data_IF_921614615921
#
_entry.id   IF_921614615921
#
_cell.length_a   1.000
_cell.length_b   1.000
_cell.length_c   1.000
_cell.angle_alpha   90.00
_cell.angle_beta   90.00
_cell.angle_gamma   90.00
#
_symmetry.space_group_name_H-M   'P 1'
#
loop_
_entity.id
_entity.type
_entity.pdbx_description
1 polymer ?
#
# COMPACT_ATOMS: atom_id res chain seq x y z
N UNK A 1 -64.50 -25.05 56.58
CA UNK A 1 -65.60 -24.07 56.16
C UNK A 1 -64.25 -22.67 54.88
N UNK A 2 -63.15 -24.09 54.30
CA UNK A 2 -61.79 -23.67 53.97
C UNK A 2 -61.55 -24.49 52.61
N UNK A 3 -62.09 -25.98 52.59
CA UNK A 3 -61.85 -26.53 51.11
C UNK A 3 -62.97 -26.46 49.48
N UNK A 4 -63.75 -25.81 50.13
CA UNK A 4 -64.78 -25.59 48.64
C UNK A 4 -64.39 -24.43 48.19
N UNK A 5 -63.76 -23.68 48.73
CA UNK A 5 -63.11 -22.33 47.94
C UNK A 5 -61.98 -22.38 47.16
N UNK A 6 -61.19 -23.70 47.22
CA UNK A 6 -60.11 -24.19 46.17
C UNK A 6 -60.33 -24.25 45.01
N UNK A 7 -61.33 -25.60 45.05
CA UNK A 7 -61.67 -26.01 43.80
C UNK A 7 -62.34 -25.16 42.72
N UNK A 8 -62.96 -24.00 42.78
CA UNK A 8 -63.31 -23.37 41.83
C UNK A 8 -62.27 -22.36 40.98
N UNK A 9 -61.31 -22.04 41.95
CA UNK A 9 -59.97 -20.92 41.42
C UNK A 9 -59.07 -21.75 40.35
N UNK A 10 -58.85 -23.01 40.76
CA UNK A 10 -58.02 -24.04 39.37
C UNK A 10 -58.74 -24.05 38.45
N UNK A 11 -60.29 -24.54 38.36
CA UNK A 11 -61.09 -24.25 37.08
C UNK A 11 -61.36 -23.29 36.38
N UNK A 12 -61.12 -21.95 37.15
CA UNK A 12 -61.37 -20.91 36.22
C UNK A 12 -60.17 -20.12 35.41
N UNK A 13 -58.70 -20.54 36.15
CA UNK A 13 -57.62 -20.52 35.74
C UNK A 13 -57.37 -21.99 34.51
N UNK A 14 -57.87 -22.51 34.46
CA UNK A 14 -57.24 -23.60 33.40
C UNK A 14 -58.39 -23.55 32.46
N UNK A 15 -59.50 -22.64 32.26
CA UNK A 15 -60.74 -22.84 31.29
C UNK A 15 -60.31 -21.44 30.92
N UNK A 16 -59.91 -20.21 31.62
CA UNK A 16 -58.87 -19.26 31.12
C UNK A 16 -58.17 -19.37 30.16
N UNK A 17 -57.06 -20.32 30.55
CA UNK A 17 -56.03 -20.72 29.58
C UNK A 17 -56.22 -21.43 28.49
N UNK A 18 -57.14 -22.09 28.84
CA UNK A 18 -57.34 -23.09 27.01
C UNK A 18 -58.38 -22.03 26.08
N UNK A 19 -59.12 -20.79 26.76
CA UNK A 19 -59.84 -20.18 25.88
C UNK A 19 -58.57 -18.92 25.05
N UNK A 20 -57.71 -18.86 25.82
CA UNK A 20 -56.34 -18.35 25.25
C UNK A 20 -55.53 -18.29 24.59
N UNK A 21 -55.39 -20.02 24.30
CA UNK A 21 -54.83 -20.82 23.57
C UNK A 21 -55.72 -21.26 22.34
N UNK A 22 -56.76 -20.97 22.33
CA UNK A 22 -57.78 -21.12 21.31
C UNK A 22 -57.99 -19.58 20.62
N UNK A 23 -57.84 -18.44 21.11
CA UNK A 23 -57.69 -17.51 20.74
C UNK A 23 -56.53 -16.99 19.77
N UNK A 24 -55.06 -17.42 20.70
CA UNK A 24 -54.30 -17.23 20.13
C UNK A 24 -53.81 -18.20 18.56
N UNK A 25 -54.90 -19.28 18.73
CA UNK A 25 -55.00 -20.13 17.33
C UNK A 25 -55.96 -19.54 16.28
N UNK A 26 -56.64 -18.21 16.22
CA UNK A 26 -56.93 -18.19 15.46
C UNK A 26 -58.87 -17.55 15.45
N UNK A 27 -59.36 -18.79 16.55
CA UNK A 27 -60.70 -19.33 16.82
C UNK A 27 -61.01 -17.64 17.34
N UNK A 28 -62.66 -17.42 16.83
CA UNK A 28 -63.38 -15.54 16.67
C UNK A 28 -63.60 -16.23 18.60
N UNK A 29 -63.82 -15.20 19.03
CA UNK A 29 -64.53 -15.07 20.54
C UNK A 29 -66.23 -15.66 20.91
N UNK A 30 -67.05 -15.81 19.30
CA UNK A 30 -67.89 -16.15 19.87
C UNK A 30 -67.83 -18.02 19.63
N UNK A 31 -66.85 -18.56 18.87
CA UNK A 31 -66.45 -19.74 18.61
C UNK A 31 -66.13 -20.25 19.94
N UNK A 32 -64.69 -19.33 20.55
CA UNK A 32 -64.15 -20.00 22.00
C UNK A 32 -65.44 -20.36 22.72
N UNK A 33 -66.55 -19.05 22.99
CA UNK A 33 -67.84 -18.92 23.36
C UNK A 33 -68.60 -20.09 23.71
N UNK A 34 -68.93 -20.48 22.76
CA UNK A 34 -69.38 -22.13 22.29
C UNK A 34 -69.05 -23.41 22.58
N UNK A 35 -67.63 -23.38 22.29
CA UNK A 35 -67.20 -24.59 22.52
C UNK A 35 -66.46 -25.14 23.92
N UNK A 36 -66.28 -23.77 25.11
CA UNK A 36 -66.08 -24.05 26.31
C UNK A 36 -67.06 -23.45 27.21
N UNK A 37 -68.56 -23.37 26.64
CA UNK A 37 -69.50 -22.97 27.63
C UNK A 37 -69.37 -21.72 28.39
N UNK A 38 -68.52 -20.48 27.99
CA UNK A 38 -67.84 -19.24 28.77
C UNK A 38 -68.97 -18.38 28.54
N UNK A 39 -69.45 -17.37 28.67
CA UNK A 39 -69.84 -16.27 28.30
C UNK A 39 -68.93 -15.28 27.42
N UNK A 40 -69.74 -14.85 25.93
CA UNK A 40 -68.22 -13.98 25.12
C UNK A 40 -67.92 -12.87 25.83
N UNK A 41 -68.65 -12.20 27.23
CA UNK A 41 -68.40 -11.06 27.66
C UNK A 41 -67.30 -11.17 28.66
N UNK A 42 -67.14 -12.59 28.90
CA UNK A 42 -65.90 -13.03 29.87
C UNK A 42 -64.55 -12.94 29.37
N UNK A 43 -65.06 -13.82 28.19
CA UNK A 43 -63.39 -14.27 27.31
C UNK A 43 -62.82 -12.68 27.04
N UNK A 44 -63.70 -11.69 26.15
CA UNK A 44 -63.47 -10.36 26.18
C UNK A 44 -62.72 -9.49 27.27
N UNK A 45 -63.62 -9.83 28.02
CA UNK A 45 -62.58 -9.15 29.38
C UNK A 45 -61.31 -9.70 30.23
N UNK A 46 -61.06 -11.18 29.98
CA UNK A 46 -59.89 -11.89 29.72
C UNK A 46 -58.51 -10.88 29.01
N UNK A 47 -59.73 -11.24 27.73
CA UNK A 47 -58.42 -10.48 26.49
C UNK A 47 -58.08 -9.25 26.74
N UNK A 48 -59.05 -8.16 27.21
CA UNK A 48 -58.47 -7.32 27.33
C UNK A 48 -57.74 -6.56 28.51
N UNK A 49 -58.19 -7.58 29.83
CA UNK A 49 -57.05 -6.99 30.79
C UNK A 49 -55.59 -7.38 30.79
N UNK A 50 -55.59 -8.83 29.99
CA UNK A 50 -54.31 -9.40 29.97
C UNK A 50 -53.70 -9.05 28.31
N UNK A 51 -54.37 -7.76 27.58
CA UNK A 51 -54.04 -7.64 26.37
C UNK A 51 -53.72 -8.46 25.02
N UNK A 52 -54.33 -9.30 25.25
CA UNK A 52 -53.96 -10.72 24.65
C UNK A 52 -53.87 -9.93 23.20
N UNK A 53 -54.30 -9.03 22.31
CA UNK A 53 -53.74 -8.44 20.98
C UNK A 53 -52.20 -7.72 20.75
N UNK A 54 -51.74 -7.51 21.81
CA UNK A 54 -50.36 -7.25 22.26
C UNK A 54 -49.70 -7.76 22.18
N UNK A 55 -49.70 -8.96 22.70
CA UNK A 55 -48.35 -10.45 22.49
C UNK A 55 -48.12 -11.09 21.62
N UNK A 56 -46.98 -10.25 20.90
CA UNK A 56 -46.67 -10.73 19.63
C UNK A 56 -46.12 -12.47 19.65
N UNK A 57 -46.33 -12.82 18.15
CA UNK A 57 -46.24 -14.42 18.38
C UNK A 57 -45.51 -15.18 18.66
N UNK A 58 -43.94 -14.44 18.61
CA UNK A 58 -42.28 -15.01 19.36
C UNK A 58 -42.62 -14.53 21.20
N UNK A 59 -43.91 -13.96 21.35
CA UNK A 59 -43.74 -13.84 22.90
C UNK A 59 -44.86 -15.29 23.36
N UNK A 60 -45.68 -15.49 22.37
CA UNK A 60 -46.46 -16.67 22.38
C UNK A 60 -45.98 -18.04 22.75
N UNK A 61 -44.97 -18.60 21.53
CA UNK A 61 -44.00 -19.35 21.91
C UNK A 61 -43.16 -19.89 22.83
N UNK A 62 -42.58 -18.45 23.06
CA UNK A 62 -41.75 -18.75 24.16
C UNK A 62 -42.32 -18.94 25.44
N UNK A 63 -43.82 -18.50 25.85
CA UNK A 63 -44.63 -18.77 27.13
C UNK A 63 -44.57 -20.39 26.89
N UNK A 64 -44.91 -20.63 25.94
CA UNK A 64 -45.28 -22.43 25.74
C UNK A 64 -44.45 -23.24 26.05
N UNK A 65 -42.78 -22.89 25.45
CA UNK A 65 -41.55 -23.30 25.45
C UNK A 65 -41.45 -23.14 27.33
N UNK A 66 -41.52 -22.21 27.74
CA UNK A 66 -41.17 -21.83 29.16
C UNK A 66 -42.13 -23.07 30.20
N UNK A 67 -43.29 -22.91 29.86
CA UNK A 67 -44.36 -23.28 30.71
C UNK A 67 -44.07 -25.30 30.82
N UNK A 68 -43.48 -25.53 29.62
CA UNK A 68 -43.04 -26.94 28.94
C UNK A 68 -41.86 -27.21 29.75
N UNK A 69 -41.13 -26.76 29.88
CA UNK A 69 -39.52 -27.07 30.60
C UNK A 69 -40.15 -26.44 32.01
N UNK A 70 -40.88 -25.89 32.73
CA UNK A 70 -40.82 -25.81 34.26
C UNK A 70 -41.96 -26.55 34.51
N UNK A 71 -42.29 -27.53 33.63
CA UNK A 71 -43.28 -28.53 34.02
C UNK A 71 -41.92 -29.77 34.07
N UNK A 72 -41.36 -29.89 33.43
CA UNK A 72 -40.56 -31.38 32.98
C UNK A 72 -39.52 -30.93 34.03
N UNK A 73 -38.81 -29.70 34.50
CA UNK A 73 -38.11 -29.37 35.84
C UNK A 73 -38.95 -30.08 37.43
N UNK A 74 -39.90 -29.61 37.15
CA UNK A 74 -40.74 -29.79 38.65
C UNK A 74 -40.71 -31.53 38.62
N UNK A 75 -41.20 -32.31 37.61
CA UNK A 75 -41.65 -33.58 37.52
C UNK A 75 -40.22 -34.21 38.44
N UNK A 76 -41.04 -35.50 39.52
CA UNK A 76 -39.94 -35.84 40.29
C UNK A 76 -38.67 -37.18 40.05
N UNK A 77 -39.22 -37.81 39.38
CA UNK A 77 -38.42 -38.77 38.47
C UNK A 77 -38.37 -38.49 36.97
N UNK A 78 -37.13 -37.95 36.58
CA UNK A 78 -37.33 -38.02 35.06
C UNK A 78 -36.54 -39.06 34.48
N UNK A 79 -36.42 -39.30 33.11
CA UNK A 79 -36.14 -40.52 32.32
C UNK A 79 -35.15 -39.74 31.63
N UNK A 80 -33.81 -40.79 30.47
CA UNK A 80 -33.47 -40.02 29.45
C UNK A 80 -33.87 -39.39 28.52
N UNK A 81 -35.23 -39.03 28.26
CA UNK A 81 -36.38 -38.52 27.48
C UNK A 81 -36.50 -37.09 27.81
N UNK A 82 -36.52 -36.82 29.40
CA UNK A 82 -36.90 -35.70 29.82
C UNK A 82 -35.48 -34.78 29.61
N UNK A 83 -34.54 -35.12 30.43
CA UNK A 83 -32.91 -34.43 30.23
C UNK A 83 -33.47 -33.94 28.69
N UNK A 84 -33.71 -34.87 27.41
CA UNK A 84 -32.87 -34.53 26.29
C UNK A 84 -34.37 -32.91 25.80
N UNK A 85 -34.85 -33.15 26.15
CA UNK A 85 -36.45 -32.39 26.01
C UNK A 85 -35.72 -31.11 27.25
N UNK A 86 -35.48 -31.03 28.62
CA UNK A 86 -34.61 -29.92 28.74
C UNK A 86 -33.62 -29.48 28.42
N UNK A 87 -32.74 -30.15 27.56
CA UNK A 87 -31.65 -29.69 26.45
C UNK A 87 -32.08 -29.13 25.18
N UNK A 88 -33.04 -29.13 24.94
CA UNK A 88 -33.60 -28.95 23.70
C UNK A 88 -34.10 -27.70 23.69
N UNK A 89 -35.51 -27.56 24.47
CA UNK A 89 -36.26 -26.36 25.36
C UNK A 89 -35.31 -25.56 25.87
N UNK A 90 -34.31 -25.55 26.46
CA UNK A 90 -33.32 -24.37 27.07
C UNK A 90 -32.35 -23.73 25.68
N UNK A 91 -31.84 -24.54 24.77
CA UNK A 91 -31.99 -24.29 23.54
C UNK A 91 -32.49 -23.35 22.65
N UNK A 92 -33.79 -23.60 22.54
CA UNK A 92 -34.90 -22.90 22.15
C UNK A 92 -35.09 -21.39 22.85
N UNK A 93 -34.77 -21.34 23.68
CA UNK A 93 -35.35 -20.39 24.75
C UNK A 93 -33.83 -19.64 24.65
N UNK A 94 -32.90 -19.92 24.70
CA UNK A 94 -31.40 -19.15 24.39
C UNK A 94 -31.72 -18.34 22.49
N UNK A 95 -31.76 -19.26 21.93
CA UNK A 95 -32.46 -18.94 20.64
C UNK A 95 -33.17 -17.50 20.57
N UNK A 96 -34.14 -17.71 21.38
CA UNK A 96 -35.35 -17.18 21.76
C UNK A 96 -34.71 -15.59 21.65
N UNK A 97 -33.89 -15.91 22.82
CA UNK A 97 -33.23 -14.46 24.19
C UNK A 97 -32.05 -13.86 22.94
N UNK A 98 -31.71 -13.87 22.24
CA UNK A 98 -30.83 -13.60 20.46
C UNK A 98 -31.69 -13.05 19.76
N UNK A 99 -32.88 -13.49 19.21
CA UNK A 99 -33.46 -13.02 18.10
C UNK A 99 -34.35 -11.35 18.80
N UNK A 100 -34.47 -11.68 19.99
CA UNK A 100 -34.93 -10.61 20.78
C UNK A 100 -34.16 -9.24 20.93
N UNK A 101 -32.62 -9.67 21.48
CA UNK A 101 -31.50 -8.52 21.56
C UNK A 101 -31.47 -7.96 19.91
N UNK A 102 -31.49 -8.77 18.98
CA UNK A 102 -31.56 -8.18 17.79
C UNK A 102 -32.93 -7.47 17.55
N UNK A 103 -34.03 -7.60 17.68
CA UNK A 103 -35.27 -7.02 17.14
C UNK A 103 -35.11 -5.93 17.68
N UNK A 104 -34.67 -5.60 19.33
CA UNK A 104 -34.74 -4.76 19.98
C UNK A 104 -34.12 -3.41 19.24
N UNK A 105 -33.00 -3.74 18.90
CA UNK A 105 -32.17 -2.84 18.25
C UNK A 105 -30.48 -2.24 19.26
N UNK A 106 -30.12 -3.91 20.23
CA UNK A 106 -28.88 -3.83 21.40
C UNK A 106 -28.14 -4.86 20.44
N UNK A 107 -28.79 -5.78 19.64
CA UNK A 107 -28.13 -7.15 18.72
C UNK A 107 -27.43 -6.64 17.48
N UNK A 108 -26.33 -7.15 17.27
CA UNK A 108 -25.75 -7.28 15.76
C UNK A 108 -26.01 -8.76 14.93
N UNK A 109 -26.02 -8.70 13.80
CA UNK A 109 -25.57 -10.38 13.01
C UNK A 109 -24.40 -11.32 13.77
N UNK A 110 -23.84 -10.46 14.47
CA UNK A 110 -22.93 -11.75 15.24
C UNK A 110 -24.13 -12.41 16.62
N UNK A 111 -25.25 -11.65 17.06
CA UNK A 111 -25.87 -12.44 18.16
C UNK A 111 -26.70 -13.70 17.50
N UNK A 112 -27.45 -13.57 16.14
CA UNK A 112 -27.93 -13.99 15.43
C UNK A 112 -27.28 -15.52 15.19
N UNK A 113 -26.08 -15.29 14.37
CA UNK A 113 -25.05 -16.77 14.17
C UNK A 113 -23.79 -16.46 14.57
N UNK A 114 -23.63 -17.12 16.16
CA UNK A 114 -21.81 -17.00 16.63
C UNK A 114 -21.11 -17.78 15.65
N UNK A 115 -21.24 -18.20 14.47
CA UNK A 115 -20.09 -18.85 13.84
C UNK A 115 -20.00 -17.57 13.07
N UNK A 116 -20.73 -16.52 12.19
CA UNK A 116 -20.00 -15.15 12.39
C UNK A 116 -18.74 -14.60 13.10
N UNK A 117 -18.65 -14.52 14.33
CA UNK A 117 -17.88 -14.44 15.23
C UNK A 117 -16.21 -15.31 14.82
N UNK A 118 -16.58 -16.71 14.55
CA UNK A 118 -15.53 -17.45 14.36
C UNK A 118 -14.96 -17.54 12.22
N UNK A 119 -15.53 -16.34 12.01
CA UNK A 119 -15.22 -15.97 10.51
C UNK A 119 -13.95 -15.09 10.46
N UNK A 120 -14.58 -14.07 11.40
CA UNK A 120 -13.52 -13.10 11.46
C UNK A 120 -12.26 -13.14 12.85
N UNK A 121 -12.00 -14.40 13.27
CA UNK A 121 -10.96 -14.66 13.99
C UNK A 121 -9.56 -15.19 13.49
N UNK A 122 -9.45 -14.95 12.02
CA UNK A 122 -8.47 -15.22 11.38
C UNK A 122 -7.25 -13.83 11.72
N UNK A 123 -6.54 -13.98 11.67
CA UNK A 123 -5.20 -12.70 11.60
C UNK A 123 -5.44 -12.22 10.17
N UNK A 124 -6.25 -11.42 9.64
CA UNK A 124 -5.98 -10.92 8.14
C UNK A 124 -4.32 -10.62 8.21
N UNK A 125 -3.24 -11.95 7.62
CA UNK A 125 -2.14 -11.61 7.09
C UNK A 125 -2.18 -9.77 6.78
N UNK A 126 -1.29 -8.80 7.47
CA UNK A 126 -1.39 -7.14 7.13
C UNK A 126 -0.88 -7.60 5.33
N UNK A 127 -1.51 -7.20 4.32
CA UNK A 127 -0.74 -6.87 2.77
C UNK A 127 0.57 -6.31 2.94
N UNK A 128 1.43 -6.73 2.50
CA UNK A 128 2.95 -6.95 2.29
C UNK A 128 2.97 -5.51 1.47
N UNK A 129 4.16 -4.60 2.35
CA UNK A 129 3.69 -2.98 2.21
C UNK A 129 4.21 -3.05 0.51
N UNK A 130 3.86 -2.32 -0.06
CA UNK A 130 4.81 -2.53 -1.93
C UNK A 130 4.94 -3.98 -2.75
N UNK A 131 4.19 -4.88 -2.15
CA UNK A 131 3.74 -6.12 -3.06
C UNK A 131 4.08 -5.66 -4.41
N UNK A 132 4.64 -6.39 -5.32
CA UNK A 132 4.86 -6.68 -6.32
C UNK A 132 4.96 -8.28 -7.10
N UNK A 133 3.72 -8.59 -7.11
CA UNK A 133 4.12 -10.07 -7.49
C UNK A 133 5.08 -10.06 -9.00
N UNK A 134 4.72 -11.28 -9.82
CA UNK A 134 6.11 -12.01 -10.49
C UNK A 134 5.23 -11.15 -12.32
N UNK A 135 4.42 -10.95 -12.06
CA UNK A 135 3.52 -10.73 -13.75
C UNK A 135 3.85 -8.89 -14.02
N UNK A 136 3.35 -7.95 -12.67
CA UNK A 136 3.89 -7.28 -12.24
C UNK A 136 5.22 -6.42 -12.53
N UNK A 137 6.27 -7.40 -11.93
CA UNK A 137 7.82 -7.39 -11.91
C UNK A 137 8.19 -7.81 -13.31
N UNK A 138 7.49 -8.43 -14.32
CA UNK A 138 7.62 -8.51 -15.94
C UNK A 138 7.60 -7.33 -16.18
N UNK A 139 6.48 -6.70 -16.15
CA UNK A 139 5.44 -5.49 -17.10
C UNK A 139 6.71 -4.56 -16.80
N UNK A 140 6.88 -4.43 -15.61
CA UNK A 140 7.90 -3.49 -15.33
C UNK A 140 9.19 -3.24 -15.68
N UNK A 141 9.90 -4.47 -16.08
CA UNK A 141 10.76 -4.87 -16.82
C UNK A 141 10.97 -4.64 -17.98
N UNK A 142 9.94 -5.15 -18.81
CA UNK A 142 10.12 -4.73 -19.91
C UNK A 142 9.50 -3.96 -20.90
N UNK A 143 8.76 -2.66 -19.48
CA UNK A 143 8.44 -1.70 -19.91
C UNK A 143 9.56 -0.83 -19.88
N UNK A 144 10.68 -0.74 -19.28
CA UNK A 144 11.69 0.25 -18.89
C UNK A 144 12.42 -0.38 -20.28
N UNK A 145 12.64 -1.63 -20.65
CA UNK A 145 13.31 -1.88 -21.79
C UNK A 145 13.26 -1.15 -22.91
N UNK A 146 11.68 -1.38 -23.30
CA UNK A 146 11.13 -0.84 -24.56
C UNK A 146 11.18 0.49 -24.56
N UNK A 147 11.03 0.89 -23.42
CA UNK A 147 10.68 2.71 -23.27
C UNK A 147 11.93 3.86 -23.63
N UNK A 148 13.49 2.93 -23.78
CA UNK A 148 14.58 3.77 -23.60
C UNK A 148 14.46 3.86 -25.22
N UNK A 149 15.13 5.34 -25.56
CA UNK A 149 15.52 6.04 -26.11
C UNK A 149 16.92 5.13 -26.73
N UNK A 150 17.74 5.53 -27.67
CA UNK A 150 18.69 4.64 -28.29
C UNK A 150 20.54 5.54 -27.26
N UNK A 151 20.27 6.53 -27.20
CA UNK A 151 21.26 7.55 -26.11
C UNK A 151 21.31 6.84 -24.59
N UNK A 152 20.18 5.87 -23.84
CA UNK A 152 20.02 5.67 -22.95
C UNK A 152 20.08 4.94 -22.52
N UNK A 153 20.30 3.62 -23.90
CA UNK A 153 20.43 2.45 -23.81
C UNK A 153 22.33 1.84 -23.72
N UNK A 154 22.91 3.22 -24.49
CA UNK A 154 24.41 3.53 -23.82
C UNK A 154 24.54 3.39 -22.62
N UNK A 155 23.84 4.11 -21.95
CA UNK A 155 24.00 4.49 -20.23
C UNK A 155 23.35 2.81 -19.33
N UNK A 156 22.66 2.36 -19.77
CA UNK A 156 21.96 0.85 -19.82
C UNK A 156 23.11 0.00 -19.78
N UNK A 157 23.76 -0.02 -20.81
CA UNK A 157 25.13 -0.90 -21.29
C UNK A 157 26.23 -0.60 -20.45
N UNK A 158 26.40 0.44 -19.72
CA UNK A 158 27.61 1.09 -19.17
C UNK A 158 27.29 0.97 -17.75
N UNK A 159 26.44 0.49 -17.41
CA UNK A 159 26.13 -0.16 -15.82
C UNK A 159 27.12 -1.11 -15.36
N UNK A 160 27.96 -1.94 -16.39
CA UNK A 160 29.17 -2.54 -16.14
C UNK A 160 30.44 -2.27 -15.86
N UNK A 161 30.04 -0.89 -15.84
CA UNK A 161 31.18 0.37 -14.96
C UNK A 161 30.91 0.39 -13.50
N UNK A 162 32.11 0.41 -12.39
CA UNK A 162 31.52 1.05 -11.65
C UNK A 162 31.33 2.35 -10.83
N UNK A 163 31.91 3.38 -11.91
CA UNK A 163 31.67 4.58 -12.06
C UNK A 163 31.40 5.39 -13.18
N UNK A 164 30.18 5.68 -13.50
CA UNK A 164 29.72 6.56 -15.05
C UNK A 164 29.78 7.85 -14.34
N UNK A 165 30.10 9.12 -15.41
CA UNK A 165 30.07 10.23 -15.04
C UNK A 165 29.85 10.85 -16.38
N UNK A 166 28.63 11.68 -16.33
CA UNK A 166 27.78 11.49 -17.70
C UNK A 166 27.78 13.04 -17.83
N UNK A 167 27.85 13.94 -18.66
CA UNK A 167 27.47 15.41 -19.00
C UNK A 167 26.30 15.25 -20.10
N UNK A 168 25.11 15.85 -19.62
CA UNK A 168 24.11 15.72 -20.36
C UNK A 168 23.48 17.31 -20.68
N UNK A 169 22.61 17.18 -21.90
CA UNK A 169 21.63 18.63 -21.95
C UNK A 169 20.50 18.46 -21.33
N UNK A 170 19.81 19.59 -20.97
CA UNK A 170 18.50 19.68 -19.87
C UNK A 170 17.74 18.79 -20.98
N UNK A 171 16.60 18.56 -19.81
CA UNK A 171 15.03 17.86 -20.87
C UNK A 171 15.36 16.47 -21.24
N UNK A 172 16.68 15.88 -21.41
CA UNK A 172 16.90 14.67 -22.75
C UNK A 172 16.39 13.45 -21.38
N UNK A 173 15.10 13.36 -21.00
CA UNK A 173 15.22 12.31 -19.72
C UNK A 173 15.82 12.18 -18.86
N UNK A 174 16.90 12.48 -18.54
CA UNK A 174 18.19 11.52 -17.62
C UNK A 174 17.93 11.32 -15.89
N UNK A 175 16.85 12.14 -15.19
CA UNK A 175 16.12 11.69 -14.16
C UNK A 175 14.85 10.53 -14.28
N UNK A 176 14.81 10.97 -15.53
CA UNK A 176 13.68 9.76 -15.30
C UNK A 176 14.09 8.48 -15.93
N UNK A 177 15.10 8.24 -16.62
CA UNK A 177 15.58 7.30 -17.07
C UNK A 177 16.46 6.30 -15.76
N UNK A 178 17.22 7.20 -15.05
CA UNK A 178 17.97 6.99 -13.44
C UNK A 178 17.34 6.01 -12.90
N UNK A 179 16.16 6.84 -12.89
CA UNK A 179 14.88 6.28 -11.57
C UNK A 179 14.55 5.39 -12.25
N UNK A 180 14.08 4.67 -13.38
CA UNK A 180 13.57 3.14 -13.66
C UNK A 180 14.78 2.42 -13.61
N UNK A 181 15.78 2.83 -14.03
CA UNK A 181 16.94 1.76 -13.84
C UNK A 181 17.33 1.03 -12.38
N UNK A 182 17.20 2.41 -11.82
CA UNK A 182 18.11 2.36 -10.76
C UNK A 182 16.43 1.00 -10.09
N UNK A 183 15.32 1.74 -9.73
CA UNK A 183 14.46 0.86 -9.94
C UNK A 183 13.84 -0.65 -10.31
N UNK A 184 13.85 -1.11 -11.82
CA UNK A 184 14.77 -2.31 -12.04
C UNK A 184 15.96 -3.17 -11.27
N UNK A 185 16.54 -2.27 -11.39
CA UNK A 185 18.39 -2.71 -10.92
C UNK A 185 17.84 -3.12 -9.00
N UNK A 186 16.64 -2.76 -8.18
CA UNK A 186 16.23 -3.05 -6.97
C UNK A 186 15.26 -4.20 -6.82
N UNK A 187 14.74 -4.33 -7.76
CA UNK A 187 13.66 -5.56 -8.14
C UNK A 187 14.77 -6.64 -8.23
N UNK A 188 15.63 -6.70 -9.55
CA UNK A 188 16.23 -7.46 -9.82
C UNK A 188 17.25 -8.02 -8.72
N UNK A 189 17.80 -7.02 -7.97
CA UNK A 189 19.53 -7.20 -7.55
C UNK A 189 19.24 -7.49 -5.91
N UNK A 190 17.88 -7.06 -5.52
CA UNK A 190 18.04 -6.51 -4.38
C UNK A 190 18.81 -5.70 -3.53
N UNK A 191 19.24 -4.71 -4.59
CA UNK A 191 20.19 -4.26 -3.54
C UNK A 191 19.37 -2.70 -3.84
N UNK A 192 19.97 -1.72 -2.39
CA UNK A 192 19.74 -0.53 -2.28
C UNK A 192 19.89 0.54 -3.32
N UNK A 193 19.26 1.59 -3.34
CA UNK A 193 19.57 2.71 -4.53
C UNK A 193 19.40 4.11 -3.92
N UNK A 194 20.56 4.59 -3.73
CA UNK A 194 20.83 6.04 -2.97
C UNK A 194 20.62 6.92 -3.96
N UNK A 195 19.79 7.74 -3.82
CA UNK A 195 19.66 8.96 -4.57
C UNK A 195 20.19 10.52 -3.99
N UNK A 196 21.29 11.32 -5.39
CA UNK A 196 21.38 12.47 -4.08
C UNK A 196 21.44 13.29 -5.41
N UNK A 197 21.31 14.64 -4.78
CA UNK A 197 20.94 15.61 -5.85
C UNK A 197 21.19 17.50 -5.04
N UNK A 198 21.04 18.32 -5.61
CA UNK A 198 21.63 19.43 -5.12
C UNK A 198 20.87 19.83 -3.82
N UNK A 199 19.44 19.48 -3.78
CA UNK A 199 18.43 19.81 -2.83
C UNK A 199 17.81 18.17 -2.74
N UNK A 200 17.36 18.07 -1.46
CA UNK A 200 16.03 17.32 -1.10
C UNK A 200 14.70 16.92 -2.19
N UNK A 201 14.66 18.40 -2.19
CA UNK A 201 13.04 18.49 -3.57
C UNK A 201 13.90 17.82 -5.04
N UNK A 202 14.67 18.20 -5.00
CA UNK A 202 15.51 17.43 -6.92
C UNK A 202 15.55 15.99 -6.19
N UNK A 203 16.22 15.57 -5.20
CA UNK A 203 15.95 13.93 -4.82
C UNK A 203 14.67 12.97 -5.16
N UNK A 204 13.60 13.80 -4.20
CA UNK A 204 12.49 13.21 -4.77
C UNK A 204 11.61 13.17 -5.61
N UNK A 205 12.38 14.07 -6.55
CA UNK A 205 12.02 13.73 -8.44
C UNK A 205 12.13 12.40 -8.63
N UNK A 206 13.03 11.41 -7.95
CA UNK A 206 13.12 10.56 -8.63
C UNK A 206 11.80 9.18 -7.97
N UNK A 207 11.76 9.86 -6.74
CA UNK A 207 10.55 8.94 -6.26
C UNK A 207 9.49 9.22 -6.69
N UNK A 208 9.22 10.50 -7.38
CA UNK A 208 8.04 10.81 -8.72
C UNK A 208 7.84 10.04 -9.16
N UNK A 209 8.98 10.14 -10.34
CA UNK A 209 9.39 9.22 -11.13
C UNK A 209 9.07 7.68 -11.23
N UNK A 210 9.71 7.07 -9.97
CA UNK A 210 9.66 5.50 -9.70
C UNK A 210 7.94 5.38 -9.40
N UNK A 211 7.32 5.98 -8.58
CA UNK A 211 6.24 5.82 -8.24
C UNK A 211 4.85 5.84 -9.22
N UNK A 212 5.20 7.16 -10.22
CA UNK A 212 4.24 6.99 -11.17
C UNK A 212 4.08 5.97 -12.52
N UNK A 213 5.93 5.48 -12.63
CA UNK A 213 6.37 4.56 -13.17
C UNK A 213 5.47 2.93 -12.97
N UNK A 214 5.43 2.88 -11.45
CA UNK A 214 5.15 1.44 -11.11
C UNK A 214 3.43 1.60 -11.25
N UNK A 215 3.17 2.54 -10.89
CA UNK A 215 1.46 2.57 -11.06
C UNK A 215 0.94 2.66 -12.54
N UNK A 216 1.70 3.35 -13.11
CA UNK A 216 1.01 3.50 -14.82
C UNK A 216 1.11 1.92 -15.43
N UNK A 217 2.31 1.20 -14.92
CA UNK A 217 3.05 0.05 -16.04
C UNK A 217 2.50 -0.97 -15.37
N UNK A 218 2.07 -1.32 -14.09
CA UNK A 218 2.26 -2.16 -13.49
C UNK A 218 1.01 -2.27 -12.23
N UNK A 219 0.02 -1.17 -11.97
CA UNK A 219 -0.98 -0.61 -11.10
C UNK A 219 -0.29 -0.88 -9.80
N UNK A 220 1.36 -0.44 -10.12
CA UNK A 220 1.60 -0.65 -8.38
C UNK A 220 1.62 0.35 -7.74
N UNK A 221 1.23 0.53 -6.50
CA UNK A 221 1.15 1.66 -5.72
C UNK A 221 2.32 2.02 -3.97
N UNK A 222 3.20 2.22 -4.66
CA UNK A 222 4.75 2.84 -4.02
C UNK A 222 4.02 3.39 -3.07
N UNK A 223 5.00 2.98 -1.67
CA UNK A 223 4.72 3.86 -0.35
C UNK A 223 5.52 4.26 0.40
N UNK A 224 5.86 5.43 1.25
CA UNK A 224 7.22 5.37 2.42
C UNK A 224 7.78 6.50 1.66
N UNK A 225 8.92 7.16 2.34
CA UNK A 225 9.25 8.06 2.62
C UNK A 225 10.76 7.75 1.55
N UNK A 226 11.48 6.33 2.15
CA UNK A 226 12.31 5.22 1.64
C UNK A 226 10.86 4.52 1.48
N UNK A 227 11.23 3.80 0.16
CA UNK A 227 10.44 2.70 -0.46
C UNK A 227 10.99 1.82 -0.13
N UNK A 228 10.70 0.74 0.47
CA UNK A 228 10.93 -1.28 1.03
C UNK A 228 10.80 -1.58 -0.46
N UNK A 229 11.26 -2.35 -1.05
CA UNK A 229 10.72 -3.45 -1.79
C UNK A 229 10.58 -4.96 -0.87
N UNK A 230 9.40 -5.86 -1.33
CA UNK A 230 9.58 -7.11 -0.64
C UNK A 230 10.53 -8.05 -0.45
N UNK A 231 11.71 -7.55 -1.80
CA UNK A 231 13.15 -8.31 -1.65
C UNK A 231 13.66 -7.65 -0.86
N UNK A 232 13.66 -6.45 -0.13
CA UNK A 232 14.35 -6.01 0.65
C UNK A 232 14.88 -4.73 0.46
N UNK A 233 15.30 -4.25 -0.91
CA UNK A 233 16.28 -3.45 -1.15
C UNK A 233 15.12 -1.92 -0.91
N UNK A 234 15.86 -1.35 -0.88
CA UNK A 234 15.31 0.11 -0.34
C UNK A 234 15.70 1.38 -1.19
N UNK A 235 14.86 1.90 -1.86
CA UNK A 235 15.34 3.31 -2.16
C UNK A 235 14.85 4.64 -1.51
N UNK A 236 16.16 5.19 -1.12
CA UNK A 236 16.55 6.05 -0.12
C UNK A 236 17.14 7.42 -1.15
N UNK A 237 16.01 8.59 -0.67
CA UNK A 237 16.38 9.77 -1.07
C UNK A 237 16.54 11.22 -0.50
N UNK A 238 17.96 11.08 -0.55
CA UNK A 238 18.67 12.39 0.34
C UNK A 238 18.96 13.81 -0.51
N UNK A 239 19.13 14.58 0.64
CA UNK A 239 19.32 16.00 0.16
C UNK A 239 21.18 16.24 0.20
N UNK A 240 21.51 17.12 0.36
CA UNK A 240 22.96 18.09 0.10
C UNK A 240 23.20 17.84 1.86
N UNK A 241 23.02 17.13 3.06
CA UNK A 241 23.43 17.28 4.21
C UNK A 241 24.69 16.29 4.35
N UNK A 242 25.69 16.49 4.50
CA UNK A 242 26.69 15.58 4.47
C UNK A 242 26.58 14.97 5.87
N UNK A 243 25.33 15.25 7.18
CA UNK A 243 26.35 14.37 8.23
C UNK A 243 24.88 13.35 8.16
N UNK A 244 23.46 13.86 7.43
CA UNK A 244 22.54 12.71 7.49
C UNK A 244 22.83 11.38 6.07
N UNK A 245 24.04 11.45 5.56
CA UNK A 245 24.22 10.74 3.97
C UNK A 245 25.73 9.86 4.40
N UNK A 246 25.74 9.29 5.47
CA UNK A 246 26.89 8.85 5.42
C UNK A 246 26.64 6.76 6.18
N UNK A 247 25.23 6.68 6.57
CA UNK A 247 25.23 5.42 6.92
C UNK A 247 24.48 4.25 6.26
N UNK A 248 24.26 4.68 5.18
CA UNK A 248 23.30 3.95 4.02
C UNK A 248 24.55 2.90 2.96
N UNK A 249 23.86 2.45 2.63
CA UNK A 249 24.75 0.90 1.99
C UNK A 249 23.93 0.97 0.36
N UNK A 250 24.52 1.30 -0.74
CA UNK A 250 23.80 0.83 -1.56
C UNK A 250 24.55 1.23 -3.32
N UNK A 251 23.79 1.11 -4.71
CA UNK A 251 24.17 2.00 -5.68
C UNK A 251 24.18 3.55 -5.50
N UNK A 252 24.75 4.77 -6.04
CA UNK A 252 24.95 5.77 -5.75
C UNK A 252 24.02 6.21 -7.32
N UNK A 253 23.68 7.34 -7.11
CA UNK A 253 23.11 7.85 -8.50
C UNK A 253 22.73 9.21 -7.41
N UNK A 254 23.75 10.35 -8.38
CA UNK A 254 24.07 11.47 -7.91
C UNK A 254 24.02 12.98 -9.22
N UNK A 255 22.93 13.47 -8.90
CA UNK A 255 22.22 14.04 -9.88
C UNK A 255 22.39 15.82 -9.80
N UNK A 256 23.01 16.15 -10.80
CA UNK A 256 22.93 17.67 -10.80
C UNK A 256 24.26 17.80 -10.34
N UNK A 257 25.18 17.24 -10.14
CA UNK A 257 26.74 17.35 -9.29
C UNK A 257 27.40 18.86 -9.84
N UNK A 258 27.25 19.41 -10.55
CA UNK A 258 27.50 20.88 -11.23
C UNK A 258 27.58 21.93 -10.86
N UNK A 259 25.88 21.69 -9.99
CA UNK A 259 25.11 22.80 -9.12
C UNK A 259 25.00 22.13 -7.58
N UNK A 260 25.87 21.12 -7.18
CA UNK A 260 26.07 21.07 -5.76
C UNK A 260 26.65 21.92 -5.00
N UNK A 261 26.66 22.45 -3.77
CA UNK A 261 27.68 23.22 -3.50
C UNK A 261 28.50 22.30 -2.43
N UNK A 262 29.94 22.08 -2.33
CA UNK A 262 30.80 22.05 -1.83
C UNK A 262 31.07 20.32 -2.28
N UNK A 263 30.80 20.17 -3.81
CA UNK A 263 30.35 18.62 -4.23
C UNK A 263 31.60 18.09 -3.83
N UNK A 264 33.35 18.51 -3.69
CA UNK A 264 34.03 17.27 -3.31
C UNK A 264 34.19 17.03 -2.00
N UNK A 265 33.49 17.61 -0.71
CA UNK A 265 32.93 16.83 -0.14
C UNK A 265 31.45 16.14 0.12
N UNK A 266 30.79 16.49 -0.45
CA UNK A 266 29.60 15.75 -0.48
C UNK A 266 29.81 14.07 -1.31
N UNK A 267 30.51 14.31 -2.35
CA UNK A 267 31.40 13.04 -3.19
C UNK A 267 31.84 12.20 -2.45
N UNK A 268 32.70 12.80 -1.14
CA UNK A 268 33.66 11.99 -0.92
C UNK A 268 32.86 11.25 0.79
N UNK A 269 31.67 11.54 1.39
CA UNK A 269 30.91 11.01 2.20
C UNK A 269 30.16 9.62 1.27
N UNK A 270 29.25 10.52 0.12
CA UNK A 270 28.61 9.48 -0.73
C UNK A 270 29.53 8.46 -1.09
N UNK A 271 30.07 8.62 -1.63
CA UNK A 271 31.10 7.47 -2.87
C UNK A 271 31.52 6.20 -1.73
N UNK A 272 31.57 6.84 -0.33
CA UNK A 272 31.66 6.08 0.70
C UNK A 272 30.88 4.73 1.01
N UNK A 273 29.43 5.35 0.72
CA UNK A 273 27.88 4.46 0.32
C UNK A 273 27.80 3.61 -0.03
N UNK A 274 28.72 3.58 -1.56
CA UNK A 274 28.61 2.45 -2.35
C UNK A 274 30.13 1.96 -2.57
N UNK A 275 31.09 1.70 -1.22
CA UNK A 275 32.69 1.57 -1.28
C UNK A 275 32.32 -0.41 -1.35
N UNK A 276 31.11 -0.83 -1.50
CA UNK A 276 31.61 -2.22 -1.87
C UNK A 276 31.52 -2.68 -3.36
N UNK A 277 31.97 -3.73 -3.47
CA UNK A 277 32.34 -4.48 -5.26
C UNK A 277 30.75 -4.60 -5.78
N UNK A 278 29.94 -4.50 -5.24
CA UNK A 278 28.62 -4.86 -6.17
C UNK A 278 28.13 -3.66 -6.58
N UNK A 279 28.01 -2.53 -5.44
CA UNK A 279 27.36 -1.36 -5.89
C UNK A 279 28.02 -0.71 -7.28
N UNK A 280 27.48 0.32 -7.26
CA UNK A 280 27.62 1.93 -8.82
C UNK A 280 27.76 2.73 -7.93
N UNK A 281 28.21 3.70 -9.39
CA UNK A 281 28.11 5.27 -8.49
C UNK A 281 28.09 5.81 -10.11
N UNK A 282 26.70 6.76 -10.07
CA UNK A 282 26.28 7.09 -11.59
C UNK A 282 26.63 8.59 -10.96
N UNK A 283 27.29 9.61 -11.57
CA UNK A 283 27.42 10.75 -11.76
C UNK A 283 26.72 11.40 -13.00
N UNK A 284 25.89 12.39 -12.98
CA UNK A 284 25.41 13.04 -13.95
C UNK A 284 25.07 14.61 -13.51
N UNK A 285 24.99 15.46 -15.09
CA UNK A 285 24.69 16.80 -14.48
C UNK A 285 24.76 17.37 -15.75
N UNK A 286 24.07 18.47 -16.19
CA UNK A 286 24.31 19.88 -17.15
C UNK A 286 25.63 20.32 -16.04
N UNK A 287 26.75 20.82 -17.26
CA UNK A 287 27.83 21.41 -16.71
C UNK A 287 27.81 23.18 -16.64
N UNK A 288 28.37 23.38 -15.30
CA UNK A 288 28.29 25.07 -15.41
C UNK A 288 30.12 25.55 -15.67
N UNK A 289 30.61 25.96 -14.88
CA UNK A 289 32.17 26.53 -14.94
C UNK A 289 33.46 25.51 -14.58
N UNK A 290 34.50 25.70 -15.38
CA UNK A 290 35.51 24.81 -15.13
C UNK A 290 36.03 25.19 -13.46
N UNK A 291 35.64 26.30 -12.96
CA UNK A 291 36.10 26.54 -11.34
C UNK A 291 35.13 25.39 -10.01
N UNK A 292 34.22 24.92 -10.93
CA UNK A 292 33.32 24.29 -10.33
C UNK A 292 33.90 23.11 -9.80
N UNK A 293 34.27 22.53 -8.82
CA UNK A 293 34.96 20.81 -8.30
C UNK A 293 34.81 20.02 -9.20
N UNK A 294 33.35 19.62 -9.66
CA UNK A 294 32.72 18.38 -10.36
C UNK A 294 33.71 18.70 -11.69
N UNK A 295 33.73 19.57 -12.20
CA UNK A 295 35.43 19.82 -13.27
C UNK A 295 36.11 19.06 -13.15
N UNK A 296 37.12 19.20 -12.12
CA UNK A 296 38.03 18.66 -11.34
C UNK A 296 37.99 17.05 -11.19
N UNK A 297 36.83 16.59 -11.05
CA UNK A 297 36.22 15.05 -11.21
C UNK A 297 35.97 14.46 -12.02
N UNK A 298 35.32 15.35 -13.76
CA UNK A 298 35.09 15.18 -14.52
C UNK A 298 36.56 15.10 -15.52
N UNK A 299 37.12 15.95 -15.79
CA UNK A 299 38.26 16.10 -16.36
C UNK A 299 39.64 15.19 -16.08
N UNK A 300 39.32 14.42 -14.76
CA UNK A 300 40.63 13.60 -14.33
C UNK A 300 41.64 14.28 -13.75
N UNK A 301 41.40 15.85 -13.24
CA UNK A 301 42.37 16.98 -12.78
C UNK A 301 42.36 16.47 -11.17
N UNK A 302 41.45 15.98 -10.72
CA UNK A 302 40.68 15.54 -9.28
C UNK A 302 41.87 13.96 -9.31
N UNK A 303 41.79 12.82 -10.35
CA UNK A 303 42.59 11.65 -10.09
C UNK A 303 44.37 12.32 -10.01
N UNK A 304 44.55 13.30 -11.14
CA UNK A 304 45.87 13.77 -10.92
C UNK A 304 46.28 13.92 -9.48
N UNK A 305 45.59 14.71 -8.70
CA UNK A 305 46.03 15.48 -7.37
C UNK A 305 46.95 14.68 -6.97
N UNK A 306 47.95 14.86 -6.28
CA UNK A 306 49.21 14.68 -5.30
C UNK A 306 49.71 13.42 -5.96
N UNK A 307 49.44 12.89 -7.73
CA UNK A 307 50.61 11.72 -8.22
C UNK A 307 51.71 12.55 -9.04
N UNK A 308 52.44 11.82 -9.25
CA UNK A 308 53.42 11.67 -9.45
C UNK A 308 53.77 12.15 -11.45
N UNK A 309 54.63 12.77 -12.45
CA UNK A 309 54.51 12.94 -13.79
C UNK A 309 54.17 11.78 -14.08
N UNK A 310 54.48 10.53 -14.09
CA UNK A 310 54.53 9.74 -14.69
C UNK A 310 53.33 8.81 -14.32
N UNK A 311 52.28 8.89 -13.44
CA UNK A 311 51.29 8.36 -12.84
C UNK A 311 50.08 9.27 -13.21
N UNK A 312 50.31 10.76 -13.46
CA UNK A 312 49.17 11.58 -14.60
C UNK A 312 48.76 11.04 -15.86
N UNK A 313 47.16 11.23 -15.45
CA UNK A 313 46.82 10.87 -17.12
C UNK A 313 46.27 12.23 -17.56
N UNK A 314 46.19 11.94 -19.21
CA UNK A 314 45.70 13.36 -19.87
C UNK A 314 44.21 12.48 -20.08
N UNK A 315 43.26 12.99 -20.14
CA UNK A 315 41.57 12.73 -20.58
C UNK A 315 41.14 13.90 -21.51
N UNK A 316 41.39 13.24 -22.61
CA UNK A 316 40.32 14.35 -24.21
C UNK A 316 38.92 13.77 -23.48
N UNK A 317 38.12 15.53 -22.92
CA UNK A 317 36.50 15.72 -22.94
C UNK A 317 36.14 16.35 -23.73
N UNK A 318 36.84 15.94 -25.09
CA UNK A 318 35.80 16.76 -26.44
C UNK A 318 34.70 15.54 -26.25
N UNK A 319 33.62 16.67 -26.51
CA UNK A 319 32.45 15.73 -27.40
C UNK A 319 32.15 14.90 -28.24
N UNK A 320 33.13 14.86 -29.30
CA UNK A 320 33.47 13.77 -30.40
C UNK A 320 34.28 12.50 -29.62
N UNK A 321 35.24 12.85 -28.85
CA UNK A 321 35.66 11.73 -28.09
C UNK A 321 34.94 11.19 -27.22
N UNK A 322 33.77 11.62 -26.60
CA UNK A 322 32.94 11.23 -25.24
C UNK A 322 31.86 11.04 -25.72
N UNK A 323 31.25 11.29 -26.66
CA UNK A 323 29.65 11.33 -27.18
C UNK A 323 28.99 10.25 -27.25
N UNK A 324 30.01 8.82 -27.59
CA UNK A 324 29.53 7.23 -27.99
C UNK A 324 29.64 6.61 -26.20
N UNK A 325 30.79 7.43 -25.26
CA UNK A 325 31.08 7.64 -24.14
C UNK A 325 32.20 6.02 -23.83
N UNK A 326 32.55 6.31 -22.83
CA UNK A 326 33.98 5.67 -23.17
C UNK A 326 34.57 5.70 -21.66
N UNK A 327 35.13 4.07 -21.64
CA UNK A 327 36.31 4.10 -20.38
C UNK A 327 37.62 4.55 -20.30
N UNK A 328 37.92 5.87 -19.43
CA UNK A 328 38.71 6.33 -19.52
C UNK A 328 39.75 5.60 -18.26
N UNK A 329 41.19 6.83 -18.59
CA UNK A 329 42.51 6.38 -18.20
C UNK A 329 42.16 6.49 -16.01
N UNK A 330 41.31 7.07 -15.95
CA UNK A 330 41.13 7.23 -14.49
C UNK A 330 39.80 5.83 -13.81
N UNK A 331 39.56 4.93 -14.70
CA UNK A 331 38.84 4.06 -14.35
C UNK A 331 37.70 3.98 -14.54
N UNK A 332 37.26 5.43 -15.03
CA UNK A 332 35.74 5.72 -15.15
C UNK A 332 35.02 5.76 -16.50
N UNK A 333 34.32 5.44 -16.46
CA UNK A 333 32.91 5.64 -18.20
C UNK A 333 32.69 7.12 -18.13
N UNK A 334 32.82 7.80 -18.91
CA UNK A 334 32.40 8.87 -19.51
C UNK A 334 31.44 9.13 -20.32
N UNK A 335 30.73 10.16 -20.56
CA UNK A 335 30.01 10.58 -22.15
C UNK A 335 29.26 11.90 -21.58
N UNK A 336 29.37 12.37 -22.36
CA UNK A 336 28.96 14.08 -22.85
C UNK A 336 27.25 13.62 -24.01
N UNK A 337 26.67 14.52 -23.94
CA UNK A 337 25.36 13.68 -24.58
C UNK A 337 24.59 15.07 -24.59
N UNK A 338 24.99 15.83 -25.98
CA UNK A 338 24.21 16.82 -26.23
C UNK A 338 22.42 16.88 -26.50
N UNK A 339 22.51 17.88 -26.96
CA UNK A 339 20.32 18.16 -27.24
C UNK A 339 20.86 17.27 -28.94
N UNK A 340 21.46 17.27 -29.35
CA UNK A 340 21.62 16.57 -30.73
C UNK A 340 21.80 15.02 -30.84
N UNK A 341 22.63 15.37 -29.87
CA UNK A 341 22.98 13.36 -29.95
C UNK A 341 21.20 12.58 -28.89
N UNK A 342 21.02 13.48 -28.22
CA UNK A 342 19.39 12.95 -27.61
C UNK A 342 18.60 12.98 -28.79
N UNK A 343 18.20 14.26 -30.28
CA UNK A 343 17.65 14.08 -30.94
C UNK A 343 17.99 13.02 -32.02
N UNK A 344 19.45 12.41 -32.17
CA UNK A 344 19.64 11.62 -33.13
C UNK A 344 18.96 10.06 -32.53
N UNK A 345 19.38 9.76 -31.47
CA UNK A 345 18.83 8.91 -30.66
C UNK A 345 17.46 8.74 -29.71
N UNK A 346 16.92 9.44 -30.95
CA UNK A 346 15.25 9.55 -31.11
C UNK A 346 14.23 10.53 -30.06
N UNK A 347 14.65 11.16 -29.68
CA UNK A 347 14.42 12.02 -28.38
C UNK A 347 13.64 12.81 -29.28
N UNK A 348 12.57 13.14 -29.85
CA UNK A 348 11.90 13.58 -30.95
C UNK A 348 10.96 14.86 -30.57
N UNK A 349 11.35 15.61 -28.78
CA UNK A 349 10.68 16.65 -28.33
C UNK A 349 10.43 17.89 -28.36
N UNK A 350 11.81 18.32 -28.96
CA UNK A 350 12.14 19.32 -28.73
C UNK A 350 12.42 20.39 -29.87
N UNK A 351 12.07 21.81 -30.18
CA UNK A 351 12.00 22.59 -31.07
C UNK A 351 13.55 23.54 -30.85
N UNK A 352 14.40 23.15 -31.74
CA UNK A 352 15.57 24.06 -31.30
C UNK A 352 15.76 25.45 -31.90
N UNK A 353 15.02 25.51 -33.04
CA UNK A 353 14.72 26.97 -33.38
C UNK A 353 14.17 28.20 -31.82
N UNK A 354 13.32 27.75 -31.28
CA UNK A 354 12.42 28.42 -29.65
C UNK A 354 13.52 28.27 -28.96
N UNK A 355 14.35 27.20 -29.02
CA UNK A 355 15.33 27.14 -27.70
C UNK A 355 16.70 27.89 -28.20
N UNK A 356 17.02 28.31 -29.03
CA UNK A 356 18.12 29.35 -29.47
C UNK A 356 17.53 30.56 -29.57
N UNK A 357 16.18 31.25 -29.75
CA UNK A 357 15.76 32.09 -29.13
C UNK A 357 15.57 32.62 -27.77
N UNK A 358 15.05 31.82 -27.25
CA UNK A 358 14.28 31.86 -25.94
C UNK A 358 16.10 32.17 -25.08
N UNK A 359 17.39 31.41 -25.57
CA UNK A 359 18.45 31.46 -24.96
C UNK A 359 19.14 32.62 -25.47
N UNK A 360 20.42 32.95 -24.46
CA UNK A 360 21.66 34.00 -25.08
C UNK A 360 22.69 32.39 -25.45
N UNK A 361 23.81 32.75 -26.60
CA UNK A 361 24.13 32.06 -27.36
C UNK A 361 25.38 31.02 -25.87
N UNK A 362 25.60 31.79 -24.92
CA UNK A 362 26.78 30.81 -23.91
C UNK A 362 25.69 30.21 -23.04
N UNK A 363 24.44 30.27 -22.87
CA UNK A 363 23.22 29.21 -22.30
C UNK A 363 22.64 28.48 -22.87
N UNK A 364 22.84 28.61 -24.22
CA UNK A 364 22.30 27.06 -24.69
C UNK A 364 23.30 26.73 -25.28
N UNK A 365 24.67 27.07 -25.44
CA UNK A 365 25.78 26.19 -25.69
C UNK A 365 26.48 25.69 -24.13
N UNK A 366 25.93 26.04 -23.16
CA UNK A 366 25.96 25.12 -21.41
C UNK A 366 25.13 24.38 -21.27
N UNK A 367 23.62 24.44 -21.51
CA UNK A 367 22.92 23.62 -20.93
C UNK A 367 22.13 22.46 -22.23
N UNK A 368 22.18 23.09 -23.57
CA UNK A 368 21.93 22.02 -24.36
C UNK A 368 22.92 21.71 -25.62
N UNK A 369 24.27 22.01 -25.55
CA UNK A 369 25.25 21.65 -26.69
C UNK A 369 26.14 20.88 -25.23
N UNK A 370 26.02 21.29 -24.23
CA UNK A 370 26.88 20.56 -22.81
C UNK A 370 28.26 21.03 -22.78
N UNK A 371 28.74 22.51 -23.53
CA UNK A 371 30.19 23.26 -23.14
C UNK A 371 30.15 23.28 -21.85
N UNK A 372 31.23 23.09 -21.28
CA UNK A 372 31.81 23.61 -19.98
C UNK A 372 32.68 25.12 -20.42
N UNK A 373 31.80 26.23 -19.33
CA UNK A 373 32.29 27.38 -19.39
C UNK A 373 33.30 27.41 -18.94
N UNK A 374 34.58 27.97 -19.78
CA UNK A 374 36.02 28.96 -19.35
C UNK A 374 35.88 29.46 -18.07
#
# INVERSE_FOLDING_TARGET
>A
MEELNNISSESTADTKRQAQVMYFSGYKIAEISRQLDIPASTIASWKDREKWDDIAPVGRVELALETRLNLLIAKEEKSGSDYKEIDLLGRQMERMARVKKYSFGDGNEVDLNPKLANRNKGERKKAEPNAIDQEQEELLINGFLDGMFNYQRIWHKAKEHRIRNILKSRQIGATYYFAHEAFIDALTTGHNQIFLSASKKQALQFRSYIVNYAKQTADVDLKGETIKLPNGAELIFLGTNSATAQSYHGNLYFDEVFWVPKFDVMRKVASGMAAQKMYRQTYFSTPTTIAHPAYAFFSGKAFNRNRTKSEKIEIDISHENLKSGKLCADRQWKQIVSIYDAMEGGCNLFNIDDLIAENSKEEFEQLFFVSICR
#
